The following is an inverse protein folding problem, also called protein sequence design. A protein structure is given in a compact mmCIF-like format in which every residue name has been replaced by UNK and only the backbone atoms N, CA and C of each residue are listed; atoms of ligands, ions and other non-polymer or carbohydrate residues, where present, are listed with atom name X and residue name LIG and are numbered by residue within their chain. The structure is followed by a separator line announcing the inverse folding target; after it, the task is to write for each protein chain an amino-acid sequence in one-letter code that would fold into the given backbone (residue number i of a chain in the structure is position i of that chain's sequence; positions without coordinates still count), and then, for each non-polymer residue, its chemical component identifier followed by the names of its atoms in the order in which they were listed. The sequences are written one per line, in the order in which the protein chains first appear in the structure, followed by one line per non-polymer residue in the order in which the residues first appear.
data_IF_196154200469
#
_entry.id   IF_196154200469
#
_cell.length_a   1.000
_cell.length_b   1.000
_cell.length_c   1.000
_cell.angle_alpha   90.00
_cell.angle_beta   90.00
_cell.angle_gamma   90.00
#
_symmetry.space_group_name_H-M   'P 1'
#
loop_
_entity.id
_entity.type
_entity.pdbx_description
1 polymer ?
#
# COMPACT_ATOMS: atom_id res chain seq x y z
N UNK A 1 -16.77 8.66 -5.08
CA UNK A 1 -16.51 8.73 -3.84
C UNK A 1 -17.16 6.26 -4.16
N UNK A 2 -18.08 6.21 -3.97
CA UNK A 2 -18.42 4.73 -4.01
C UNK A 2 -17.46 4.00 -5.39
N UNK A 3 -17.45 4.59 -6.28
CA UNK A 3 -16.26 4.20 -7.69
C UNK A 3 -15.24 4.55 -7.41
N UNK A 4 -14.69 5.25 -6.35
CA UNK A 4 -12.99 4.97 -5.85
C UNK A 4 -12.72 3.90 -4.99
N UNK A 5 -13.59 3.79 -4.15
CA UNK A 5 -13.54 2.93 -3.13
C UNK A 5 -13.91 0.78 -4.04
N UNK A 6 -14.71 1.27 -4.98
CA UNK A 6 -14.75 0.05 -5.77
C UNK A 6 -13.13 -0.25 -6.60
N UNK A 7 -13.09 0.74 -6.99
CA UNK A 7 -11.46 0.54 -7.95
C UNK A 7 -10.56 -0.14 -6.83
N UNK A 8 -10.39 0.65 -5.77
CA UNK A 8 -9.31 0.09 -4.84
C UNK A 8 -9.84 -1.23 -4.53
N UNK A 9 -10.35 -1.51 -4.38
CA UNK A 9 -11.26 -3.34 -3.89
C UNK A 9 -10.53 -3.86 -5.03
N UNK A 10 -11.00 -3.40 -6.18
CA UNK A 10 -10.84 -4.35 -7.21
C UNK A 10 -8.84 -4.35 -7.39
N UNK A 11 -8.40 -3.03 -7.12
CA UNK A 11 -7.01 -3.66 -7.25
C UNK A 11 -6.30 -4.81 -6.21
N UNK A 12 -6.84 -4.20 -5.15
CA UNK A 12 -6.77 -5.24 -3.99
C UNK A 12 -6.45 -6.81 -4.33
N UNK A 13 -7.94 -6.87 -4.83
CA UNK A 13 -8.40 -8.62 -5.01
C UNK A 13 -7.63 -8.90 -6.24
N UNK A 14 -7.02 -8.04 -7.10
CA UNK A 14 -6.52 -8.56 -8.48
C UNK A 14 -4.54 -8.39 -7.89
N UNK A 15 -4.40 -8.04 -6.76
CA UNK A 15 -3.27 -7.65 -5.93
C UNK A 15 -2.83 -8.72 -5.40
N UNK A 16 -4.39 -9.89 -4.48
CA UNK A 16 -4.10 -10.95 -4.01
C UNK A 16 -4.01 -12.31 -4.73
N UNK A 17 -4.67 -11.99 -6.06
CA UNK A 17 -5.17 -12.67 -7.21
C UNK A 17 -3.58 -13.24 -7.26
N UNK A 18 -2.46 -12.30 -8.20
CA UNK A 18 -1.61 -12.23 -8.06
C UNK A 18 -0.24 -12.60 -7.03
N UNK A 19 -0.67 -12.22 -6.07
CA UNK A 19 0.64 -13.22 -4.97
C UNK A 19 0.45 -14.25 -4.95
N UNK A 20 -1.29 -14.52 -4.87
CA UNK A 20 -1.62 -16.60 -4.89
C UNK A 20 -0.84 -17.42 -6.12
N UNK A 21 -0.79 -16.68 -6.97
CA UNK A 21 -0.37 -17.02 -8.06
C UNK A 21 1.19 -17.27 -8.44
N UNK A 22 2.01 -16.38 -7.04
CA UNK A 22 3.85 -16.39 -6.84
C UNK A 22 4.39 -17.76 -6.30
N UNK A 23 5.30 -18.44 -6.97
CA UNK A 23 6.10 -19.47 -6.24
C UNK A 23 6.41 -18.49 -4.77
N UNK A 24 6.30 -19.43 -3.29
CA UNK A 24 6.76 -19.05 -1.86
C UNK A 24 8.06 -19.36 -2.05
N UNK A 25 9.06 -18.19 -2.32
CA UNK A 25 10.20 -18.02 -2.11
C UNK A 25 10.65 -16.80 -1.36
N UNK A 26 11.89 -16.19 -0.48
CA UNK A 26 12.10 -15.27 0.21
C UNK A 26 12.00 -13.78 -0.15
N UNK A 27 12.18 -13.72 -1.50
CA UNK A 27 11.66 -12.64 -2.27
C UNK A 27 10.65 -11.99 -2.52
N UNK A 28 9.60 -12.88 -2.39
CA UNK A 28 8.16 -12.40 -2.81
C UNK A 28 8.02 -11.26 -2.33
N UNK A 29 8.26 -11.07 -0.48
CA UNK A 29 7.91 -9.99 -0.19
C UNK A 29 8.04 -8.89 -0.58
N UNK A 30 9.69 -8.78 -0.82
CA UNK A 30 9.69 -7.70 -2.21
C UNK A 30 9.50 -7.74 -3.50
N UNK A 31 9.23 -8.25 -4.37
CA UNK A 31 8.57 -8.71 -5.31
C UNK A 31 6.78 -7.96 -5.29
N UNK A 32 6.23 -8.57 -4.00
CA UNK A 32 4.89 -8.02 -3.76
C UNK A 32 4.72 -6.57 -3.30
N UNK A 33 5.93 -5.76 -2.72
CA UNK A 33 5.31 -4.45 -2.50
C UNK A 33 6.17 -3.46 -3.93
N UNK A 34 6.52 -4.49 -4.61
CA UNK A 34 7.09 -3.47 -5.52
C UNK A 34 5.95 -3.58 -6.78
N UNK A 35 5.55 -4.68 -7.15
CA UNK A 35 4.19 -5.23 -7.85
C UNK A 35 2.82 -4.03 -7.80
N UNK A 36 2.93 -4.00 -6.18
CA UNK A 36 1.90 -2.65 -5.90
C UNK A 36 2.11 -1.16 -6.35
N UNK A 37 3.38 -0.67 -5.83
CA UNK A 37 3.52 0.43 -6.09
C UNK A 37 3.89 1.09 -7.66
N UNK A 38 4.09 0.12 -8.70
CA UNK A 38 4.35 -0.26 -10.22
C UNK A 38 3.06 -0.06 -10.45
N UNK A 39 1.63 -0.06 -9.50
CA UNK A 39 0.03 0.26 -9.85
C UNK A 39 -0.50 1.44 -9.50
N UNK A 40 0.62 1.95 -8.02
CA UNK A 40 -0.17 3.57 -8.12
C UNK A 40 0.68 4.42 -9.24
N UNK A 41 -0.66 5.07 -9.45
CA UNK A 41 -0.80 5.94 -10.34
C UNK A 41 -1.46 7.88 -9.96
N UNK A 42 -1.06 8.41 -10.78
CA UNK A 42 -1.38 10.34 -10.19
C UNK A 42 -2.36 10.16 -9.26
N UNK A 43 -3.64 9.39 -10.46
CA UNK A 43 -5.30 9.30 -9.77
C UNK A 43 -5.30 8.81 -8.39
N UNK A 44 -4.58 7.67 -7.85
CA UNK A 44 -4.44 7.21 -6.72
C UNK A 44 -4.02 7.83 -5.77
N UNK A 45 -3.53 9.33 -6.30
CA UNK A 45 -2.58 10.25 -5.05
C UNK A 45 -3.40 11.06 -5.02
N UNK A 46 -4.27 11.72 -5.64
CA UNK A 46 -5.10 12.19 -5.95
C UNK A 46 -6.20 11.65 -5.42
N UNK A 47 -6.96 10.42 -5.59
CA UNK A 47 -8.13 9.40 -3.99
C UNK A 47 -7.26 9.46 -2.39
N UNK A 48 -6.03 9.61 -2.99
CA UNK A 48 -5.72 9.32 -1.47
C UNK A 48 -5.65 11.13 -0.75
N UNK A 49 -5.39 11.76 -1.50
CA UNK A 49 -5.58 13.01 -0.87
C UNK A 49 -6.87 13.61 -0.38
N UNK A 50 -7.97 13.35 -1.26
CA UNK A 50 -9.22 13.77 -1.36
C UNK A 50 -9.73 13.05 0.17
N UNK A 51 -9.54 11.45 0.62
CA UNK A 51 -9.95 10.80 1.41
C UNK A 51 -8.81 11.23 2.80
N UNK A 52 -7.69 11.79 2.64
CA UNK A 52 -7.04 12.59 3.72
C UNK A 52 -7.65 13.72 3.82
N UNK A 53 -7.93 14.78 2.93
CA UNK A 53 -8.56 16.18 3.48
C UNK A 53 -10.51 15.61 4.14
N UNK A 54 -10.85 14.64 3.89
CA UNK A 54 -12.44 14.32 4.33
C UNK A 54 -12.13 12.81 5.25
N UNK A 55 -11.46 12.50 5.98
CA UNK A 55 -11.18 11.95 6.84
C UNK A 55 -12.75 11.45 8.39
N UNK A 56 -13.80 12.10 8.53
CA UNK A 56 -14.77 11.92 9.17
C UNK A 56 -15.73 10.71 8.43
N UNK A 57 -16.07 11.57 6.77
CA UNK A 57 -16.60 10.52 5.91
C UNK A 57 -16.16 9.19 5.87
N UNK A 58 -14.67 9.52 5.54
CA UNK A 58 -13.93 7.77 5.31
C UNK A 58 -13.97 6.96 6.70
N UNK A 59 -13.80 7.52 7.92
CA UNK A 59 -14.18 6.35 9.19
C UNK A 59 -15.88 6.03 9.39
N UNK A 60 -16.93 7.07 8.23
CA UNK A 60 -18.46 6.74 8.28
C UNK A 60 -18.48 5.33 7.45
N UNK A 61 -18.29 5.72 6.40
CA UNK A 61 -17.90 4.67 5.06
C UNK A 61 -16.97 3.31 5.66
N UNK A 62 -15.98 3.30 6.20
CA UNK A 62 -15.07 2.33 6.95
C UNK A 62 -16.33 1.10 7.94
N UNK A 63 -16.60 1.98 8.96
CA UNK A 63 -17.70 1.20 9.76
C UNK A 63 -18.54 0.27 9.35
N UNK A 64 -19.27 0.46 8.11
CA UNK A 64 -20.00 -0.20 7.18
C UNK A 64 -19.61 -1.73 6.51
N UNK A 65 -18.52 -1.90 7.09
CA UNK A 65 -17.70 -3.33 6.47
C UNK A 65 -16.78 -3.16 6.06
N UNK A 66 -16.65 -2.32 5.24
CA UNK A 66 -15.36 -1.70 3.92
C UNK A 66 -14.25 -1.74 4.18
N UNK A 67 -13.47 -1.57 5.37
CA UNK A 67 -12.28 -1.35 5.64
C UNK A 67 -10.75 -1.98 4.64
N UNK A 68 -10.37 -1.29 3.88
CA UNK A 68 -9.15 -1.34 2.73
C UNK A 68 -7.57 -1.82 3.59
N UNK A 69 -7.60 -1.36 5.04
CA UNK A 69 -6.70 -1.14 6.20
C UNK A 69 -7.04 -3.05 6.26
N UNK A 70 -7.82 -3.56 7.36
CA UNK A 70 -8.14 -4.63 7.40
C UNK A 70 -7.97 -5.62 6.67
N UNK A 71 -7.72 -5.57 5.38
CA UNK A 71 -7.44 -6.40 4.09
C UNK A 71 -6.47 -5.92 3.76
N UNK A 72 -5.25 -5.21 3.78
CA UNK A 72 -3.84 -5.02 3.85
C UNK A 72 -3.39 -6.23 4.95
N UNK A 73 -3.76 -5.65 6.27
CA UNK A 73 -3.53 -6.90 7.35
C UNK A 73 -2.71 -8.57 6.41
N UNK A 74 -4.03 -8.98 5.59
CA UNK A 74 -3.94 -9.84 5.35
C UNK A 74 -2.66 -10.47 4.23
N UNK A 75 -2.87 -9.40 3.51
CA UNK A 75 -1.45 -9.13 2.69
C UNK A 75 -0.07 -9.60 3.13
N UNK A 76 -0.07 -8.40 4.23
CA UNK A 76 1.51 -9.03 5.45
C UNK A 76 1.19 -10.61 5.76
N UNK A 77 0.07 -10.88 6.34
CA UNK A 77 0.45 -12.44 7.22
C UNK A 77 0.34 -13.27 5.81
N UNK A 78 -0.09 -13.66 4.77
CA UNK A 78 0.09 -14.03 3.61
C UNK A 78 1.83 -14.07 3.09
N UNK A 79 2.26 -12.98 3.26
CA UNK A 79 3.19 -12.73 2.85
C UNK A 79 4.65 -13.39 3.69
N UNK A 80 4.52 -13.00 5.09
CA UNK A 80 5.34 -13.19 5.60
C UNK A 80 5.18 -15.06 6.64
N UNK A 81 4.45 -15.29 6.51
CA UNK A 81 3.99 -16.42 7.19
C UNK A 81 3.70 -16.32 9.11
N UNK A 82 2.98 -17.23 9.80
CA UNK A 82 3.01 -16.99 10.94
C UNK A 82 4.13 -17.05 11.99
N UNK A 83 5.20 -17.03 11.37
CA UNK A 83 6.51 -17.18 12.41
C UNK A 83 7.11 -15.66 12.24
N UNK A 84 6.93 -14.87 11.34
CA UNK A 84 7.69 -14.02 11.10
C UNK A 84 7.79 -13.08 12.68
N UNK A 85 8.53 -11.98 12.84
CA UNK A 85 8.45 -11.42 13.93
C UNK A 85 7.50 -10.11 13.81
N UNK A 86 7.47 -9.31 14.82
CA UNK A 86 6.57 -8.14 14.68
C UNK A 86 7.62 -6.82 13.69
N UNK A 87 8.86 -7.04 13.66
CA UNK A 87 9.64 -5.80 13.22
C UNK A 87 9.79 -6.02 11.82
N UNK A 88 10.05 -7.49 11.08
CA UNK A 88 9.63 -7.46 9.67
C UNK A 88 8.02 -7.50 9.05
N UNK A 89 6.58 -7.41 10.10
CA UNK A 89 5.41 -7.33 9.65
C UNK A 89 5.47 -5.72 9.86
N UNK A 90 5.69 -5.03 10.47
CA UNK A 90 6.16 -3.36 10.82
C UNK A 90 6.51 -2.84 9.78
N UNK A 91 7.63 -3.49 9.01
CA UNK A 91 8.65 -2.96 8.06
C UNK A 91 8.06 -3.34 6.34
N UNK A 92 7.28 -4.20 6.49
CA UNK A 92 6.00 -4.69 5.41
C UNK A 92 4.95 -4.11 5.37
N UNK A 93 4.71 -3.18 6.28
CA UNK A 93 3.36 -2.31 6.28
C UNK A 93 3.69 -0.95 5.72
N UNK A 94 4.83 -0.62 6.29
CA UNK A 94 5.40 0.64 6.20
C UNK A 94 6.00 0.48 4.90
N UNK A 95 6.58 -0.85 4.17
CA UNK A 95 7.04 -0.44 2.69
C UNK A 95 5.80 -0.15 2.07
N UNK A 96 4.33 -0.85 2.05
CA UNK A 96 3.31 -0.49 1.56
C UNK A 96 2.38 0.53 1.57
N UNK A 97 3.06 1.55 2.58
CA UNK A 97 2.29 2.32 2.93
C UNK A 97 2.89 3.68 2.46
N UNK A 98 4.36 3.74 2.13
CA UNK A 98 5.32 4.59 1.28
C UNK A 98 4.56 5.52 0.37
N UNK A 99 3.56 5.37 -0.46
CA UNK A 99 2.98 6.48 -1.45
C UNK A 99 1.86 7.25 -0.37
N UNK A 100 1.69 6.53 0.76
CA UNK A 100 0.72 7.53 1.58
C UNK A 100 1.69 8.14 2.02
N UNK A 101 3.12 7.86 2.46
CA UNK A 101 4.00 8.58 3.73
C UNK A 101 4.06 10.20 2.84
N UNK A 102 4.86 9.42 1.58
CA UNK A 102 5.36 10.79 0.35
C UNK A 102 4.10 11.81 -0.28
N UNK A 103 3.01 11.04 -0.12
CA UNK A 103 2.02 12.11 -0.38
C UNK A 103 1.88 13.18 1.03
N UNK A 104 1.90 12.78 2.12
CA UNK A 104 1.56 13.30 3.45
C UNK A 104 2.87 14.44 3.76
N UNK A 105 3.92 14.21 2.81
CA UNK A 105 5.31 14.87 3.26
C UNK A 105 5.29 15.41 1.81
N UNK A 106 4.47 15.60 0.85
CA UNK A 106 4.22 16.52 -0.27
C UNK A 106 3.42 17.56 -0.14
N UNK A 107 2.36 17.52 1.01
CA UNK A 107 1.55 18.81 0.92
C UNK A 107 2.11 19.73 2.03
N UNK A 108 1.61 21.18 1.14
CA UNK A 108 2.21 22.49 1.22
C UNK A 108 3.42 22.64 0.66
N UNK A 109 3.94 21.58 -0.16
CA UNK A 109 5.07 21.91 -1.42
C UNK A 109 4.32 21.69 -2.47
N UNK A 110 5.47 22.49 -3.52
CA UNK A 110 5.06 22.01 -5.11
C UNK A 110 5.67 21.58 -5.55
N UNK A 111 5.25 19.87 -5.11
CA UNK A 111 5.90 18.66 -5.68
C UNK A 111 4.68 18.06 -6.66
N UNK A 112 5.75 17.22 -7.64
CA UNK A 112 4.73 16.81 -9.09
C UNK A 112 4.62 15.35 -8.52
N UNK A 113 3.76 15.10 -8.77
CA UNK A 113 2.77 13.50 -8.70
C UNK A 113 3.76 12.57 -9.01
N UNK A 114 4.43 12.52 -10.03
CA UNK A 114 5.49 11.80 -10.51
C UNK A 114 6.58 11.60 -9.91
N UNK A 115 7.26 13.12 -8.95
CA UNK A 115 8.13 13.01 -8.26
C UNK A 115 7.73 12.45 -6.99
N UNK A 116 6.83 12.53 -6.41
CA UNK A 116 5.99 12.02 -5.37
C UNK A 116 6.20 10.20 -5.52
N UNK A 117 5.77 9.57 -5.99
CA UNK A 117 5.54 8.40 -6.87
C UNK A 117 6.75 8.05 -6.57
N UNK A 118 8.12 8.44 -7.45
CA UNK A 118 9.31 7.88 -7.46
C UNK A 118 10.07 7.72 -6.34
N UNK A 119 9.67 8.92 -5.48
CA UNK A 119 10.75 8.78 -3.81
C UNK A 119 9.68 8.13 -3.16
N UNK A 120 8.68 7.69 -3.11
CA UNK A 120 7.80 6.29 -2.80
C UNK A 120 8.66 4.90 -2.93
N UNK A 121 8.49 4.72 -4.29
CA UNK A 121 9.13 3.35 -5.00
C UNK A 121 10.35 3.51 -4.26
N UNK A 122 11.30 4.50 -4.15
CA UNK A 122 12.52 4.60 -3.86
C UNK A 122 12.73 4.07 -1.70
N UNK A 123 11.60 5.02 -1.42
CA UNK A 123 11.65 4.22 -0.09
C UNK A 123 10.89 2.89 0.31
N UNK A 124 10.39 2.82 -0.55
CA UNK A 124 9.66 1.16 -0.81
C UNK A 124 10.94 0.17 -0.67
N UNK A 125 11.62 0.27 -2.14
CA UNK A 125 12.77 -0.29 -2.18
C UNK A 125 13.64 -0.86 -1.24
N UNK A 126 14.10 0.12 -0.39
CA UNK A 126 14.72 0.36 0.63
C UNK A 126 14.15 -0.14 1.95
N UNK A 127 12.94 -0.13 1.94
CA UNK A 127 12.32 -0.69 3.49
C UNK A 127 11.98 -2.48 3.61
N UNK A 128 11.70 -3.13 1.74
CA UNK A 128 11.60 -4.15 1.58
C UNK A 128 12.56 -4.81 1.33
N UNK A 129 14.00 -3.97 1.22
CA UNK A 129 15.40 -5.02 0.89
C UNK A 129 15.80 -5.32 2.62
N UNK A 130 15.36 -4.65 3.67
CA UNK A 130 15.45 -4.67 4.67
C UNK A 130 14.65 -6.30 5.16
N UNK A 131 14.03 -6.31 4.66
CA UNK A 131 13.37 -7.84 4.83
C UNK A 131 13.70 -9.10 4.93
N UNK A 132 14.69 -8.87 3.90
CA UNK A 132 14.92 -10.18 2.71
C UNK A 132 16.61 -10.56 2.83
N UNK A 133 17.08 -9.05 3.95
CA UNK A 133 18.89 -9.26 4.17
C UNK A 133 18.63 -10.55 5.87
#
# INVERSE_FOLDING_TARGET
MASLMANRRHDLDEFLEWIAAQPRTADLPRRAVRHWLERVTPEHLQAMRLAHANQPLMRRLASSGRDVRAEFGRVVDLLLGEGAGEQDRLLLRMAFDTASAALLASLGADTAPDVVLAVARKASDALAQTITD
#
